data_IF_698469549384
#
_entry.id   IF_698469549384
#
_cell.length_a   1.000
_cell.length_b   1.000
_cell.length_c   1.000
_cell.angle_alpha   90.00
_cell.angle_beta   90.00
_cell.angle_gamma   90.00
#
_symmetry.space_group_name_H-M   'P 1'
#
loop_
_entity.id
_entity.type
_entity.pdbx_description
1 polymer ?
#
# COMPACT_ATOMS: atom_id res chain seq x y z
N UNK A 1 -24.59 15.93 33.38
CA UNK A 1 -24.86 16.22 32.44
C UNK A 1 -23.62 15.67 31.19
N UNK A 2 -24.30 15.36 30.36
CA UNK A 2 -23.32 14.37 29.73
C UNK A 2 -23.07 15.25 28.36
N UNK A 3 -21.64 15.54 28.28
CA UNK A 3 -21.20 16.39 27.23
C UNK A 3 -20.66 15.04 25.97
N UNK A 4 -21.91 14.91 24.94
CA UNK A 4 -21.62 14.22 23.72
C UNK A 4 -20.88 15.09 22.94
N UNK A 5 -19.04 14.80 23.04
CA UNK A 5 -18.19 15.09 22.17
C UNK A 5 -18.28 14.06 20.60
N UNK A 6 -18.72 15.27 19.99
CA UNK A 6 -19.08 14.81 18.46
C UNK A 6 -17.90 14.70 17.70
N UNK A 7 -17.94 13.25 16.77
CA UNK A 7 -16.97 13.15 16.18
C UNK A 7 -16.92 13.95 14.23
N UNK A 8 -17.12 14.73 14.38
CA UNK A 8 -17.22 15.24 13.46
C UNK A 8 -16.50 15.89 12.65
N UNK A 9 -15.10 16.09 13.09
CA UNK A 9 -14.08 16.87 12.50
C UNK A 9 -13.90 15.95 11.08
N UNK A 10 -13.38 14.72 11.03
CA UNK A 10 -12.98 13.94 10.54
C UNK A 10 -13.65 13.07 9.49
N UNK A 11 -14.81 12.93 9.58
CA UNK A 11 -15.73 11.89 9.08
C UNK A 11 -16.39 12.82 7.44
N UNK A 12 -15.88 14.29 7.69
CA UNK A 12 -16.22 15.45 6.39
C UNK A 12 -15.28 15.26 5.67
N UNK A 13 -13.92 14.95 5.84
CA UNK A 13 -12.68 15.35 4.85
C UNK A 13 -12.34 13.94 3.94
N UNK A 14 -13.08 12.95 4.63
CA UNK A 14 -12.88 11.49 3.68
C UNK A 14 -14.66 10.56 3.02
N UNK A 15 -15.59 11.89 3.52
CA UNK A 15 -17.55 11.41 3.00
C UNK A 15 -16.77 11.91 1.38
N UNK A 16 -17.50 10.79 0.75
CA UNK A 16 -17.30 11.10 -1.06
C UNK A 16 -18.58 9.91 -1.15
N UNK A 17 -19.64 10.98 -1.02
CA UNK A 17 -20.76 10.37 -1.11
C UNK A 17 -21.11 9.99 -2.77
N UNK A 18 -20.17 10.50 -4.07
CA UNK A 18 -20.77 10.24 -5.20
C UNK A 18 -20.17 9.45 -5.46
N UNK A 19 -19.40 8.49 -4.94
CA UNK A 19 -18.74 7.46 -5.15
C UNK A 19 -18.87 6.10 -5.07
N UNK A 20 -19.28 5.29 -6.35
CA UNK A 20 -20.72 4.21 -6.04
C UNK A 20 -18.78 3.49 -5.30
N UNK A 21 -18.79 2.35 -4.44
CA UNK A 21 -17.72 2.01 -4.25
C UNK A 21 -19.10 0.85 -3.17
N UNK A 22 -18.58 -0.52 -3.18
CA UNK A 22 -19.21 -1.75 -2.75
C UNK A 22 -18.42 -2.01 -0.92
N UNK A 23 -19.05 -0.58 -0.26
CA UNK A 23 -18.66 -0.60 1.10
C UNK A 23 -17.05 -0.02 1.45
N UNK A 24 -16.76 0.31 0.05
CA UNK A 24 -15.63 1.60 0.78
C UNK A 24 -16.06 2.60 1.45
N UNK A 25 -16.27 2.75 2.77
CA UNK A 25 -17.06 3.47 3.52
C UNK A 25 -16.15 4.58 3.79
N UNK A 26 -16.35 5.99 4.71
CA UNK A 26 -15.65 7.13 4.77
C UNK A 26 -14.30 6.32 6.45
N UNK A 27 -14.74 5.81 7.13
CA UNK A 27 -13.86 4.69 8.26
C UNK A 27 -12.51 3.69 6.87
N UNK A 28 -12.88 3.35 6.07
CA UNK A 28 -12.02 2.09 5.56
C UNK A 28 -11.53 3.80 4.69
N UNK A 29 -11.73 4.19 4.12
CA UNK A 29 -10.82 5.74 3.76
C UNK A 29 -9.66 6.39 4.35
N UNK A 30 -10.13 6.86 5.68
CA UNK A 30 -9.42 7.30 7.21
C UNK A 30 -8.20 6.15 7.38
N UNK A 31 -8.84 4.59 7.40
CA UNK A 31 -7.98 3.24 7.68
C UNK A 31 -6.47 3.30 6.18
N UNK A 32 -6.71 3.06 5.61
CA UNK A 32 -5.99 3.42 4.07
C UNK A 32 -5.10 4.76 4.03
N UNK A 33 -5.71 5.86 4.43
CA UNK A 33 -4.86 7.40 4.03
C UNK A 33 -4.33 7.54 5.61
N UNK A 34 -4.61 7.23 6.70
CA UNK A 34 -3.91 7.42 8.35
C UNK A 34 -2.69 5.74 7.80
N UNK A 35 -2.79 4.70 6.91
CA UNK A 35 -1.68 3.78 6.73
C UNK A 35 -0.58 4.63 6.25
N UNK A 36 -0.90 5.25 4.70
CA UNK A 36 -0.04 6.07 4.24
C UNK A 36 0.78 7.03 4.45
N UNK A 37 0.09 7.99 5.91
CA UNK A 37 0.91 8.83 6.23
C UNK A 37 1.67 8.26 7.29
N UNK A 38 1.60 7.07 8.15
CA UNK A 38 2.48 6.40 9.00
C UNK A 38 3.82 5.87 8.10
N UNK A 39 3.53 5.43 6.89
CA UNK A 39 4.47 4.78 6.23
C UNK A 39 5.43 6.57 6.07
N UNK A 40 4.57 7.40 5.41
CA UNK A 40 5.36 8.39 4.95
C UNK A 40 5.95 9.57 6.02
N UNK A 41 5.52 9.07 7.32
CA UNK A 41 6.25 9.76 8.79
C UNK A 41 7.29 8.85 9.09
N UNK A 42 7.51 7.91 8.65
CA UNK A 42 8.99 6.94 8.63
C UNK A 42 10.14 7.01 8.03
N UNK A 43 9.53 8.07 6.62
CA UNK A 43 10.67 8.31 5.75
C UNK A 43 10.97 9.43 6.31
N UNK A 44 10.09 10.75 6.70
CA UNK A 44 10.52 11.50 7.34
C UNK A 44 11.32 11.49 8.68
N UNK A 45 11.05 10.34 9.35
CA UNK A 45 11.91 10.33 10.42
C UNK A 45 13.14 9.11 10.20
N UNK A 46 13.60 8.96 9.26
CA UNK A 46 14.70 8.04 8.35
C UNK A 46 14.66 6.31 9.76
N UNK A 47 13.62 5.68 9.66
CA UNK A 47 13.35 4.66 10.25
C UNK A 47 12.70 3.33 9.23
N UNK A 48 12.70 3.48 7.70
CA UNK A 48 12.42 2.65 6.68
C UNK A 48 13.42 1.88 6.77
N UNK A 49 13.44 1.05 6.87
CA UNK A 49 14.32 -0.17 6.74
C UNK A 49 14.36 -0.98 5.04
N UNK A 50 15.43 -0.78 4.66
CA UNK A 50 15.77 -1.20 3.26
C UNK A 50 16.14 -2.75 3.51
N UNK A 51 16.38 -3.32 1.89
CA UNK A 51 17.41 -4.84 1.47
C UNK A 51 18.80 -4.92 2.65
N UNK A 52 18.55 -6.00 3.30
CA UNK A 52 19.76 -5.76 4.72
C UNK A 52 19.07 -5.30 5.73
N UNK A 53 18.65 -4.57 6.09
CA UNK A 53 17.69 -4.03 7.65
C UNK A 53 18.56 -2.86 7.68
N UNK A 54 18.95 -2.29 6.76
CA UNK A 54 19.95 -0.89 7.23
C UNK A 54 18.21 0.31 6.84
N UNK A 55 18.73 1.53 7.59
CA UNK A 55 17.62 2.66 7.18
C UNK A 55 18.11 3.47 6.23
N UNK A 56 17.00 4.06 5.61
CA UNK A 56 16.94 4.91 4.53
C UNK A 56 17.48 6.13 5.99
N UNK A 57 18.53 7.55 4.96
CA UNK A 57 17.96 8.70 5.81
C UNK A 57 17.21 9.32 5.55
N UNK A 58 16.47 9.82 6.57
CA UNK A 58 15.19 11.17 6.56
C UNK A 58 14.93 11.97 5.47
N UNK A 59 13.78 11.96 5.16
CA UNK A 59 13.08 12.97 3.98
C UNK A 59 12.82 14.16 4.79
N UNK A 60 13.58 15.28 3.89
CA UNK A 60 12.53 16.62 4.34
C UNK A 60 11.19 16.82 3.23
N UNK A 61 10.67 17.71 3.45
CA UNK A 61 9.32 17.79 2.41
C UNK A 61 8.91 16.40 2.31
N UNK A 62 8.82 16.15 2.98
CA UNK A 62 7.91 14.90 2.73
C UNK A 62 6.55 15.25 3.19
N UNK A 63 5.18 15.37 2.12
CA UNK A 63 4.02 15.86 2.58
C UNK A 63 2.85 14.92 3.26
N UNK A 64 1.97 15.34 3.91
CA UNK A 64 0.87 14.12 4.57
C UNK A 64 -0.45 14.19 3.11
N UNK A 65 -0.67 13.16 2.89
CA UNK A 65 -1.33 12.81 1.75
C UNK A 65 -3.17 13.37 3.05
N UNK A 66 -4.02 13.64 1.89
CA UNK A 66 -5.44 14.11 1.91
C UNK A 66 -6.25 13.27 1.24
N UNK A 67 -7.33 12.82 1.29
CA UNK A 67 -8.23 11.87 0.33
C UNK A 67 -9.13 12.87 -0.58
N UNK A 68 -9.18 12.34 -1.85
CA UNK A 68 -9.63 12.97 -2.59
C UNK A 68 -10.62 12.22 -3.70
N UNK A 69 -11.64 12.64 -3.57
CA UNK A 69 -12.79 12.05 -4.09
C UNK A 69 -12.90 11.58 -5.69
N UNK A 70 -12.17 12.71 -6.58
CA UNK A 70 -12.34 12.62 -7.45
C UNK A 70 -11.00 11.45 -8.25
N UNK A 71 -9.97 11.86 -7.52
CA UNK A 71 -8.91 10.42 -7.85
C UNK A 71 -9.46 9.04 -7.13
N UNK A 72 -10.58 8.82 -6.00
CA UNK A 72 -11.00 8.19 -6.00
C UNK A 72 -12.21 7.29 -6.96
N UNK A 73 -12.63 8.28 -7.31
CA UNK A 73 -13.82 7.77 -8.63
C UNK A 73 -12.97 7.43 -9.31
N UNK A 74 -12.20 8.10 -10.32
CA UNK A 74 -11.20 7.35 -11.12
C UNK A 74 -11.12 5.92 -11.23
N UNK A 75 -10.14 5.81 -9.28
CA UNK A 75 -9.75 4.59 -9.40
C UNK A 75 -10.61 3.63 -9.22
N UNK A 76 -11.76 3.74 -8.81
CA UNK A 76 -12.50 2.94 -8.69
C UNK A 76 -13.60 2.45 -9.95
N UNK A 77 -13.96 3.05 -10.72
CA UNK A 77 -14.04 2.98 -12.26
C UNK A 77 -13.12 2.01 -12.75
N UNK A 78 -11.63 1.98 -12.58
CA UNK A 78 -10.80 1.77 -13.20
C UNK A 78 -11.11 -0.23 -12.22
N UNK A 79 -11.30 -0.44 -11.22
CA UNK A 79 -10.96 -1.57 -10.26
C UNK A 79 -12.53 -2.20 -10.67
N UNK A 80 -13.16 -1.42 -11.06
CA UNK A 80 -14.49 -2.28 -11.33
C UNK A 80 -14.38 -3.38 -13.01
N UNK A 81 -13.19 -2.56 -13.46
CA UNK A 81 -12.88 -3.20 -14.47
C UNK A 81 -12.62 -5.45 -14.77
N UNK A 82 -12.19 -4.88 -12.99
CA UNK A 82 -11.84 -6.68 -12.96
C UNK A 82 -10.02 -6.93 -13.60
N UNK A 83 -9.74 -5.99 -14.12
CA UNK A 83 -8.64 -6.23 -15.59
C UNK A 83 -7.22 -5.81 -15.11
N UNK A 84 -6.31 -6.94 -14.45
CA UNK A 84 -5.15 -6.48 -14.12
C UNK A 84 -4.20 -5.83 -14.72
N UNK A 85 -4.38 -4.58 -14.58
CA UNK A 85 -3.43 -3.44 -15.09
C UNK A 85 -3.54 -2.14 -15.34
N UNK A 86 -2.43 -1.26 -15.61
CA UNK A 86 -2.23 0.03 -15.26
C UNK A 86 -3.53 0.65 -16.30
N UNK A 87 -4.12 1.91 -15.67
CA UNK A 87 -5.31 2.83 -16.45
C UNK A 87 -4.39 3.86 -17.50
N UNK A 88 -5.28 4.17 -18.56
CA UNK A 88 -4.29 5.14 -19.40
C UNK A 88 -4.25 6.15 -18.85
N UNK A 89 -3.22 7.27 -19.33
CA UNK A 89 -2.90 8.47 -18.28
C UNK A 89 -4.13 9.28 -18.85
N UNK A 90 -5.08 8.99 -19.91
CA UNK A 90 -6.30 9.58 -20.02
C UNK A 90 -7.04 9.55 -18.56
N UNK A 91 -7.06 8.33 -18.59
CA UNK A 91 -8.74 7.78 -17.44
C UNK A 91 -7.91 8.30 -16.12
N UNK A 92 -6.45 8.11 -15.99
CA UNK A 92 -5.92 8.38 -14.18
C UNK A 92 -5.88 9.94 -14.31
N UNK A 93 -6.22 10.87 -15.18
CA UNK A 93 -6.06 12.63 -15.41
C UNK A 93 -4.55 12.83 -14.82
N UNK A 94 -3.70 11.58 -14.99
CA UNK A 94 -2.01 11.70 -15.21
C UNK A 94 -1.43 12.07 -13.88
N UNK A 95 -2.39 11.33 -12.93
CA UNK A 95 -2.18 10.94 -11.73
C UNK A 95 -1.32 9.86 -11.21
N UNK A 96 -0.59 9.40 -10.44
CA UNK A 96 0.37 8.28 -10.08
C UNK A 96 -0.73 7.14 -10.16
N UNK A 97 -0.14 5.69 -10.27
CA UNK A 97 -1.22 5.40 -10.18
C UNK A 97 -0.07 3.72 -9.68
N UNK A 98 -1.03 3.10 -8.31
CA UNK A 98 -0.78 1.87 -7.98
C UNK A 98 -1.39 0.94 -7.91
N UNK A 99 -1.12 -0.33 -8.51
CA UNK A 99 -2.22 -1.35 -8.66
C UNK A 99 -2.08 -3.24 -7.77
N UNK A 100 -3.25 -3.29 -7.35
CA UNK A 100 -2.70 -5.17 -6.70
C UNK A 100 -3.74 -5.84 -6.91
N UNK A 101 -3.54 -7.15 -7.40
CA UNK A 101 -4.51 -8.16 -7.17
C UNK A 101 -3.96 -9.40 -6.49
N UNK A 102 -5.59 -10.09 -5.66
CA UNK A 102 -4.95 -10.79 -4.70
C UNK A 102 -5.92 -11.84 -4.85
N UNK A 103 -5.33 -13.33 -5.06
CA UNK A 103 -6.38 -14.32 -5.52
C UNK A 103 -5.98 -15.38 -4.08
N UNK A 104 -7.80 -15.76 -4.06
CA UNK A 104 -7.89 -16.79 -2.75
C UNK A 104 -9.50 -17.71 -3.38
N UNK A 105 -8.84 -19.10 -3.26
CA UNK A 105 -9.60 -20.15 -3.27
C UNK A 105 -10.94 -19.90 -2.04
N UNK A 106 -10.70 -19.53 -1.09
CA UNK A 106 -11.66 -18.61 0.18
C UNK A 106 -12.59 -18.13 -0.45
N UNK A 107 -13.42 -17.34 0.44
CA UNK A 107 -14.29 -16.06 0.45
C UNK A 107 -13.05 -14.85 0.36
N UNK A 108 -13.57 -13.73 -0.32
CA UNK A 108 -13.00 -12.49 0.16
C UNK A 108 -13.19 -11.68 1.85
N UNK A 109 -12.00 -11.02 1.96
CA UNK A 109 -11.43 -10.72 3.05
C UNK A 109 -12.34 -9.64 3.15
N UNK A 110 -12.17 -8.80 4.15
CA UNK A 110 -13.29 -7.21 4.25
C UNK A 110 -12.45 -6.82 3.22
N UNK A 111 -12.86 -5.22 3.10
CA UNK A 111 -12.52 -3.70 2.41
C UNK A 111 -11.13 -3.91 2.81
N UNK A 112 -11.18 -3.55 3.91
CA UNK A 112 -10.18 -2.81 5.03
C UNK A 112 -9.06 -3.49 4.84
N UNK A 113 -9.39 -5.08 4.99
CA UNK A 113 -7.50 -5.94 5.14
C UNK A 113 -7.07 -5.94 3.65
N UNK A 114 -7.84 -6.03 2.48
CA UNK A 114 -7.54 -6.22 1.55
C UNK A 114 -6.71 -4.76 1.10
N UNK A 115 -7.14 -3.77 0.92
CA UNK A 115 -7.11 -2.69 1.10
C UNK A 115 -5.61 -2.44 1.96
N UNK A 116 -5.34 -2.71 3.27
CA UNK A 116 -4.03 -2.58 3.87
C UNK A 116 -3.33 -3.11 3.24
N UNK A 117 -3.58 -4.36 2.90
CA UNK A 117 -2.93 -6.05 2.42
C UNK A 117 -2.27 -5.37 0.86
N UNK A 118 -3.25 -4.50 0.10
CA UNK A 118 -2.09 -4.05 -0.61
C UNK A 118 -1.26 -3.14 -0.62
N UNK A 119 -1.47 -1.83 0.38
CA UNK A 119 -1.00 -0.91 0.92
C UNK A 119 0.46 -1.39 1.26
N UNK A 120 0.21 -2.25 2.26
CA UNK A 120 1.68 -2.88 2.85
C UNK A 120 2.72 -3.68 1.94
N UNK A 121 2.18 -4.39 0.73
CA UNK A 121 2.76 -4.97 0.13
C UNK A 121 3.29 -4.26 -1.49
N UNK A 122 2.63 -3.40 -1.44
CA UNK A 122 3.48 -2.18 -2.42
C UNK A 122 4.50 -1.74 -1.28
N UNK A 123 4.49 -1.02 0.38
CA UNK A 123 5.24 -0.59 0.49
C UNK A 123 6.32 -1.73 0.84
N UNK A 124 6.34 -2.92 1.36
CA UNK A 124 6.99 -3.46 1.35
C UNK A 124 8.02 -3.61 0.22
N UNK A 125 8.19 -3.33 -0.91
CA UNK A 125 9.16 -3.47 -1.91
C UNK A 125 10.50 -2.70 -1.92
N UNK A 126 10.58 -2.11 -0.76
CA UNK A 126 11.65 -1.78 -0.07
C UNK A 126 12.77 -2.50 0.22
N UNK A 127 11.95 -3.61 1.03
CA UNK A 127 13.02 -4.42 1.71
C UNK A 127 13.72 -5.76 0.42
N UNK A 128 13.39 -5.28 -1.08
CA UNK A 128 13.78 -6.08 -1.57
C UNK A 128 14.95 -4.93 -2.31
N UNK A 129 15.15 -3.86 -2.56
CA UNK A 129 15.92 -2.99 -3.15
C UNK A 129 16.82 -2.41 -2.13
N UNK A 130 18.30 -2.78 -2.63
CA UNK A 130 19.87 -2.13 -2.01
C UNK A 130 19.65 -0.88 -2.15
N UNK A 131 19.11 0.17 -1.45
CA UNK A 131 19.17 1.64 -1.26
C UNK A 131 20.24 1.93 -1.09
N UNK A 132 21.28 1.67 -1.02
CA UNK A 132 23.23 1.51 -1.15
C UNK A 132 23.65 2.27 -1.97
N UNK A 133 22.81 1.07 -3.29
CA UNK A 133 23.41 1.63 -4.41
C UNK A 133 22.86 2.70 -5.13
N UNK A 134 21.97 3.38 -4.70
CA UNK A 134 21.20 4.83 -5.40
C UNK A 134 20.92 5.92 -3.66
N UNK A 135 22.92 6.59 -3.50
CA UNK A 135 23.24 7.10 -2.66
C UNK A 135 22.83 8.20 -2.73
N UNK A 136 21.97 8.89 -3.83
CA UNK A 136 21.55 9.86 -4.12
C UNK A 136 19.51 9.92 -4.21
N UNK A 137 18.98 9.11 -4.22
CA UNK A 137 17.57 8.55 -3.68
C UNK A 137 16.81 8.76 -5.05
N UNK A 138 17.72 8.76 -6.56
CA UNK A 138 17.04 8.79 -7.92
C UNK A 138 16.03 7.94 -8.25
N UNK A 139 14.97 8.40 -8.86
CA UNK A 139 13.94 7.12 -9.55
C UNK A 139 14.81 6.91 -10.94
N UNK A 140 15.21 5.68 -10.94
CA UNK A 140 15.34 5.13 -12.26
C UNK A 140 14.68 3.48 -12.12
N UNK A 141 15.49 3.03 -13.45
CA UNK A 141 14.66 1.60 -14.23
C UNK A 141 14.61 0.46 -12.86
N UNK A 142 15.84 0.48 -12.30
CA UNK A 142 15.97 -0.29 -10.93
C UNK A 142 15.39 0.05 -9.99
N UNK A 143 15.13 1.51 -9.16
CA UNK A 143 13.27 1.74 -8.66
C UNK A 143 12.46 1.31 -9.48
N UNK A 144 12.32 1.57 -9.97
CA UNK A 144 10.85 1.30 -11.15
C UNK A 144 10.45 0.12 -11.01
N UNK A 145 11.53 -0.99 -11.39
CA UNK A 145 11.61 -2.18 -11.32
C UNK A 145 11.16 -2.97 -10.29
N UNK A 146 12.33 -2.99 -9.00
CA UNK A 146 12.07 -3.63 -8.02
C UNK A 146 10.64 -2.90 -7.11
N UNK A 147 10.78 -1.95 -6.80
CA UNK A 147 10.18 -0.73 -5.86
C UNK A 147 9.35 0.64 -6.22
N UNK A 148 8.73 0.49 -7.22
CA UNK A 148 7.89 1.50 -8.01
C UNK A 148 6.67 2.08 -7.35
N UNK A 149 6.19 1.04 -6.53
CA UNK A 149 4.69 1.13 -5.95
C UNK A 149 5.66 1.86 -4.92
N UNK A 150 6.33 1.31 -3.92
CA UNK A 150 6.94 1.79 -3.10
C UNK A 150 7.57 3.51 -3.12
N UNK A 151 7.80 3.78 -4.35
CA UNK A 151 8.73 5.11 -4.53
C UNK A 151 7.44 5.73 -4.60
N UNK A 152 6.68 5.15 -5.36
CA UNK A 152 5.13 6.14 -5.61
C UNK A 152 4.67 6.78 -3.99
N UNK A 153 4.69 5.82 -3.08
CA UNK A 153 4.37 6.27 -1.74
C UNK A 153 4.50 6.72 -1.12
N UNK A 154 5.87 7.13 -1.02
CA UNK A 154 7.49 7.73 -0.35
C UNK A 154 6.98 9.17 -1.30
N UNK A 155 6.95 9.06 -2.41
CA UNK A 155 7.07 10.27 -3.26
C UNK A 155 6.66 11.56 -1.96
N UNK A 156 7.86 12.47 -1.92
CA UNK A 156 7.73 13.36 -0.83
C UNK A 156 6.76 14.67 -1.08
N UNK A 157 6.72 14.79 -2.66
CA UNK A 157 5.84 15.86 -3.25
C UNK A 157 4.13 15.35 -3.62
N UNK A 158 4.20 13.90 -3.13
CA UNK A 158 2.50 13.75 -3.05
C UNK A 158 1.75 14.17 -2.27
N UNK A 159 0.40 15.09 -2.06
CA UNK A 159 -0.31 15.33 -1.09
C UNK A 159 -1.72 14.78 -1.19
N UNK A 160 -2.14 13.94 -2.11
CA UNK A 160 -3.42 13.42 -2.21
C UNK A 160 -3.75 12.16 -2.78
N UNK A 161 -4.14 11.27 -2.66
CA UNK A 161 -4.58 9.95 -2.79
C UNK A 161 -6.30 9.93 -2.69
N UNK A 162 -6.56 8.71 -3.79
CA UNK A 162 -7.95 8.30 -3.25
C UNK A 162 -7.66 7.23 -4.68
N UNK A 163 -8.52 5.81 -3.69
CA UNK A 163 -8.59 4.48 -4.10
C UNK A 163 -9.67 3.60 -4.22
N UNK A 164 -9.73 2.97 -5.48
CA UNK A 164 -10.99 2.27 -5.69
C UNK A 164 -10.60 0.83 -5.10
N UNK A 165 -11.54 -0.19 -5.30
CA UNK A 165 -11.18 -1.74 -4.65
C UNK A 165 -12.44 -2.12 -5.46
N UNK A 166 -12.36 -3.50 -5.62
CA UNK A 166 -13.99 -4.20 -6.33
C UNK A 166 -13.57 -6.16 -6.10
N UNK A 167 -13.97 -6.28 -5.14
CA UNK A 167 -14.21 -7.68 -4.95
C UNK A 167 -14.71 -8.59 -7.03
N UNK A 168 -13.80 -9.53 -7.24
CA UNK A 168 -13.97 -9.55 -8.68
C UNK A 168 -13.85 -11.54 -8.61
N UNK A 169 -14.19 -12.46 -9.66
CA UNK A 169 -14.33 -13.35 -9.92
C UNK A 169 -13.38 -13.56 -11.23
N UNK A 170 -12.18 -14.63 -10.96
CA UNK A 170 -11.13 -15.09 -12.36
C UNK A 170 -11.45 -16.63 -12.43
N UNK A 171 -12.58 -17.19 -13.04
CA UNK A 171 -12.28 -18.97 -13.44
C UNK A 171 -13.12 -18.89 -12.20
N UNK A 172 -12.21 -19.90 -11.37
CA UNK A 172 -12.71 -20.20 -9.99
C UNK A 172 -11.84 -19.75 -8.50
N UNK A 173 -11.01 -18.51 -9.17
CA UNK A 173 -10.62 -17.48 -7.92
C UNK A 173 -11.62 -16.46 -7.76
N UNK A 174 -11.67 -16.27 -6.41
CA UNK A 174 -11.72 -15.17 -6.08
C UNK A 174 -11.11 -13.99 -6.25
N UNK A 175 -10.84 -12.91 -7.09
CA UNK A 175 -10.21 -11.97 -6.45
C UNK A 175 -10.06 -10.92 -6.39
N UNK A 176 -9.51 -9.73 -5.64
CA UNK A 176 -9.60 -8.56 -5.13
C UNK A 176 -8.64 -7.44 -6.07
N UNK A 177 -9.13 -6.58 -6.71
CA UNK A 177 -8.55 -6.11 -7.91
C UNK A 177 -8.83 -4.46 -6.36
N UNK A 178 -7.39 -4.06 -6.32
CA UNK A 178 -7.00 -2.30 -5.38
C UNK A 178 -6.07 -1.96 -6.36
N UNK A 179 -6.77 -0.09 -6.50
CA UNK A 179 -6.21 0.62 -7.52
C UNK A 179 -6.21 1.61 -6.15
N UNK A 180 -5.17 2.60 -6.21
CA UNK A 180 -4.77 4.01 -5.71
C UNK A 180 -4.31 4.62 -6.67
N UNK A 181 -4.62 6.15 -6.77
CA UNK A 181 -4.31 7.07 -7.90
C UNK A 181 -3.70 7.68 -6.69
N UNK A 182 -2.51 8.93 -7.15
CA UNK A 182 -1.70 9.54 -6.35
C UNK A 182 -0.95 11.19 -7.04
N UNK A 183 -1.56 11.90 -6.28
CA UNK A 183 -1.77 13.15 -7.09
C UNK A 183 -0.82 14.38 -6.20
N UNK A 184 0.12 15.16 -6.47
CA UNK A 184 1.04 15.31 -7.54
C UNK A 184 1.65 13.63 -8.02
N UNK A 185 1.51 12.66 -8.89
CA UNK A 185 2.13 12.15 -9.62
C UNK A 185 3.63 11.66 -8.99
N UNK A 186 4.05 10.43 -8.58
CA UNK A 186 5.30 10.47 -8.84
C UNK A 186 6.14 9.86 -9.55
N UNK A 187 7.28 9.10 -9.47
CA UNK A 187 8.14 8.16 -10.40
C UNK A 187 8.29 8.94 -11.24
N UNK A 188 9.11 9.99 -11.42
CA UNK A 188 9.81 11.02 -12.59
C UNK A 188 11.26 10.39 -12.59
N UNK A 189 11.56 10.01 -13.66
CA UNK A 189 12.89 9.83 -13.77
C UNK A 189 13.80 10.78 -13.52
N UNK A 190 14.80 10.86 -12.99
CA UNK A 190 16.48 11.60 -12.72
C UNK A 190 15.58 12.42 -11.43
N UNK A 191 14.56 12.63 -10.84
CA UNK A 191 14.12 12.95 -10.07
C UNK A 191 13.91 12.54 -8.32
N UNK A 192 14.40 13.45 -7.33
CA UNK A 192 14.50 12.32 -6.09
C UNK A 192 13.26 11.73 -6.05
N UNK A 193 13.03 10.44 -5.33
CA UNK A 193 11.89 10.10 -4.93
C UNK A 193 11.58 10.87 -3.35
N UNK A 194 12.39 11.35 -2.88
CA UNK A 194 12.32 12.90 -1.39
C UNK A 194 13.39 13.74 -1.41
N UNK A 195 13.97 14.42 -1.19
CA UNK A 195 14.78 14.57 -0.47
C UNK A 195 15.45 14.63 0.34
N UNK A 196 16.64 14.25 0.76
CA UNK A 196 16.87 13.94 2.16
C UNK A 196 17.20 15.41 2.96
N UNK A 197 16.78 14.94 4.06
CA UNK A 197 17.13 15.98 5.39
C UNK A 197 16.05 15.89 6.49
N UNK A 198 16.02 16.62 7.66
CA UNK A 198 15.19 16.24 8.51
C UNK A 198 13.75 16.78 8.58
N UNK A 199 12.90 15.60 8.63
CA UNK A 199 11.30 15.97 8.68
C UNK A 199 11.47 17.15 9.44
N UNK A 200 9.97 17.76 9.18
CA UNK A 200 10.02 19.01 9.38
C UNK A 200 9.89 19.33 11.11
N UNK A 201 10.13 20.93 11.68
CA UNK A 201 9.72 20.85 12.78
C UNK A 201 9.50 21.61 12.74
N UNK A 202 8.95 22.90 12.08
CA UNK A 202 8.44 24.09 12.52
C UNK A 202 7.87 24.16 10.36
N UNK A 203 7.01 25.47 10.68
CA UNK A 203 6.57 25.52 9.19
C UNK A 203 7.12 25.99 7.94
N UNK A 204 8.48 26.97 8.22
CA UNK A 204 9.88 27.08 7.25
C UNK A 204 10.64 26.36 7.29
N UNK A 205 10.22 25.14 7.73
CA UNK A 205 11.28 24.05 7.28
C UNK A 205 10.32 23.22 5.88
N UNK A 206 8.85 23.37 5.46
CA UNK A 206 8.17 22.83 4.26
C UNK A 206 7.81 23.74 3.37
N UNK A 207 8.88 23.74 2.11
CA UNK A 207 9.22 24.37 1.18
C UNK A 207 8.87 24.54 -0.13
N UNK A 208 8.65 23.33 -0.44
CA UNK A 208 8.25 22.77 -1.53
C UNK A 208 6.82 23.20 -2.10
N UNK A 209 5.78 23.82 -1.47
CA UNK A 209 4.47 24.51 -1.72
C UNK A 209 4.25 25.58 -0.80
N UNK A 210 4.51 27.02 -1.03
CA UNK A 210 3.95 28.09 -0.54
C UNK A 210 3.11 27.97 0.90
N UNK A 211 2.82 28.19 1.56
CA UNK A 211 1.93 28.35 2.37
C UNK A 211 1.87 27.13 3.50
N UNK A 212 2.81 25.99 3.08
CA UNK A 212 2.79 25.27 3.77
C UNK A 212 3.19 25.11 5.60
N UNK A 213 2.56 23.94 6.42
CA UNK A 213 2.36 23.79 7.64
C UNK A 213 3.71 22.73 8.25
N UNK A 214 4.21 22.77 9.20
CA UNK A 214 4.68 21.35 10.06
C UNK A 214 3.68 20.63 10.70
N UNK A 215 3.09 19.33 10.54
CA UNK A 215 2.92 18.45 11.59
C UNK A 215 4.06 18.11 12.27
N UNK A 216 4.02 18.92 13.06
CA UNK A 216 5.66 18.56 14.25
C UNK A 216 5.31 17.09 15.11
N UNK A 217 4.02 16.43 15.10
CA UNK A 217 4.15 15.21 15.75
C UNK A 217 4.33 14.37 15.21
N UNK A 218 4.22 14.23 13.47
CA UNK A 218 4.81 12.96 12.72
C UNK A 218 5.33 13.55 11.68
N UNK A 219 6.15 14.95 11.56
CA UNK A 219 7.06 15.36 11.00
C UNK A 219 6.77 15.72 9.50
N UNK A 220 5.58 15.54 9.43
CA UNK A 220 4.80 15.38 7.70
C UNK A 220 4.89 17.11 7.52
N UNK A 221 4.77 17.80 6.37
CA UNK A 221 4.51 18.94 5.68
C UNK A 221 2.91 19.05 5.02
N UNK A 222 2.17 20.12 5.41
CA UNK A 222 0.72 19.96 4.97
C UNK A 222 0.61 21.28 3.78
N UNK A 223 0.03 20.93 2.99
CA UNK A 223 -0.49 21.76 2.23
C UNK A 223 -1.25 23.00 2.82
N UNK A 224 -1.32 24.11 1.92
CA UNK A 224 -2.36 25.03 2.53
C UNK A 224 -3.64 24.52 2.77
N UNK A 225 -4.32 25.19 3.88
CA UNK A 225 -6.13 24.62 3.78
C UNK A 225 -6.08 23.14 4.68
N UNK A 226 -5.05 22.26 4.57
CA UNK A 226 -4.78 20.72 5.12
C UNK A 226 -4.64 21.51 6.54
N UNK A 227 -5.36 20.20 7.59
CA UNK A 227 -5.37 20.37 8.98
C UNK A 227 -4.38 19.29 9.36
N UNK A 228 -3.58 19.95 10.56
CA UNK A 228 -2.77 18.49 11.37
C UNK A 228 -3.66 17.45 11.70
N UNK A 229 -3.67 16.12 11.28
CA UNK A 229 -4.51 15.22 11.67
C UNK A 229 -3.64 15.08 13.21
N UNK A 230 -4.45 15.44 14.47
CA UNK A 230 -4.29 14.65 15.80
C UNK A 230 -4.26 13.78 15.73
N UNK A 231 -3.58 12.76 16.54
CA UNK A 231 -3.10 11.59 16.68
C UNK A 231 -4.70 10.73 17.16
N UNK A 232 -5.10 10.22 16.40
CA UNK A 232 -6.10 8.94 17.05
C UNK A 232 -5.45 8.00 17.75
N UNK A 233 -5.94 8.45 19.30
CA UNK A 233 -5.54 7.82 20.59
C UNK A 233 -6.74 6.65 20.17
N UNK A 234 -5.87 5.09 20.36
CA UNK A 234 -6.61 3.74 20.66
C UNK A 234 -7.88 4.05 21.03
N UNK A 235 -9.39 3.70 20.09
CA UNK A 235 -10.43 4.20 21.00
C UNK A 235 -10.29 2.65 22.44
N UNK A 236 -10.50 3.29 23.63
CA UNK A 236 -10.52 2.24 24.72
C UNK A 236 -11.68 1.09 24.38
N UNK A 237 -11.55 0.13 24.22
CA UNK A 237 -12.36 -1.24 24.53
C UNK A 237 -12.50 -0.94 25.90
N UNK A 238 -13.96 -0.38 26.17
CA UNK A 238 -14.61 -1.13 27.53
C UNK A 238 -15.35 -1.67 27.30
N UNK A 239 -14.65 -3.15 27.69
CA UNK A 239 -15.59 -4.24 28.31
C UNK A 239 -14.77 -4.83 29.42
N UNK A 240 -15.96 -4.28 30.28
CA UNK A 240 -16.25 -4.95 31.72
C UNK A 240 -16.55 -6.01 31.58
N UNK A 241 -15.39 -6.96 31.65
CA UNK A 241 -15.38 -8.32 31.79
C UNK A 241 -15.44 -8.78 33.35
N UNK A 242 -16.49 -9.32 33.83
CA UNK A 242 -16.16 -9.57 35.61
C UNK A 242 -15.35 -10.24 35.80
N UNK A 243 -14.06 -10.34 36.97
CA UNK A 243 -13.38 -10.84 37.39
C UNK A 243 -13.89 -12.19 37.28
N UNK A 244 -12.73 -13.26 36.95
CA UNK A 244 -13.37 -14.75 37.30
C UNK A 244 -12.53 -15.20 39.04
N UNK A 245 -13.26 -15.52 40.13
CA UNK A 245 -12.58 -15.87 41.17
C UNK A 245 -12.01 -17.40 40.91
N UNK A 246 -10.99 -16.94 42.09
CA UNK A 246 -9.51 -18.02 42.31
C UNK A 246 -9.76 -19.46 42.67
N UNK A 247 -10.08 -20.25 41.44
CA UNK A 247 -9.69 -22.04 41.43
C UNK A 247 -8.91 -22.63 40.94
N UNK A 248 -8.16 -23.41 41.80
CA UNK A 248 -6.16 -24.08 41.34
C UNK A 248 -7.25 -25.13 40.37
N UNK A 249 -6.21 -25.67 39.66
CA UNK A 249 -6.31 -26.35 38.97
C UNK A 249 -5.37 -27.52 38.61
N UNK A 250 -4.94 -28.82 38.77
CA UNK A 250 -3.54 -29.59 38.98
C UNK A 250 -3.09 -29.61 37.50
N UNK A 251 -1.52 -29.80 38.14
CA UNK A 251 -0.31 -30.06 36.91
C UNK A 251 -1.06 -31.35 35.71
N UNK A 252 -0.49 -31.26 34.57
CA UNK A 252 -0.79 -32.29 33.63
C UNK A 252 0.45 -33.20 33.47
N UNK A 253 0.18 -33.98 33.29
CA UNK A 253 0.68 -35.73 33.08
C UNK A 253 1.42 -35.54 31.66
N UNK A 254 2.88 -36.68 31.32
CA UNK A 254 3.31 -36.43 29.85
C UNK A 254 2.13 -37.31 29.02
N UNK A 255 2.13 -36.95 27.62
CA UNK A 255 1.27 -37.45 26.87
C UNK A 255 2.59 -38.30 26.17
N UNK A 256 2.20 -39.68 25.21
CA UNK A 256 3.45 -40.78 24.93
C UNK A 256 3.92 -39.91 23.36
N UNK A 257 4.84 -40.16 22.82
CA UNK A 257 5.90 -39.87 22.22
C UNK A 257 5.87 -40.87 20.89
N UNK A 258 5.11 -40.57 19.66
CA UNK A 258 4.88 -41.20 18.51
C UNK A 258 6.41 -40.55 16.97
N UNK A 259 6.51 -41.48 16.30
CA UNK A 259 7.67 -41.60 15.59
C UNK A 259 7.03 -40.65 14.38
N UNK A 260 8.29 -41.02 13.43
CA UNK A 260 7.78 -39.82 12.07
C UNK A 260 7.78 -40.57 11.36
N UNK A 261 6.45 -40.28 10.44
CA UNK A 261 5.99 -41.08 8.70
C UNK A 261 6.80 -40.11 8.33
N UNK A 262 7.19 -40.69 6.82
CA UNK A 262 8.25 -40.26 5.95
C UNK A 262 7.21 -39.71 4.90
N UNK A 263 6.96 -38.48 4.20
CA UNK A 263 6.64 -37.70 3.63
C UNK A 263 7.26 -37.76 2.33
N UNK A 264 6.74 -38.50 0.78
CA UNK A 264 7.74 -38.48 -0.55
C UNK A 264 7.44 -37.08 -0.72
N UNK A 265 8.98 -37.49 -1.45
CA UNK A 265 9.30 -35.95 -1.93
C UNK A 265 8.90 -34.94 -3.47
N UNK A 266 8.51 -34.26 -3.66
CA UNK A 266 7.97 -33.48 -4.79
C UNK A 266 9.04 -33.68 -5.98
N UNK A 267 8.53 -33.77 -7.20
CA UNK A 267 9.28 -34.03 -8.09
C UNK A 267 9.54 -32.44 -8.50
N UNK A 268 10.62 -32.65 -9.38
CA UNK A 268 11.38 -31.34 -9.59
C UNK A 268 11.09 -30.89 -10.95
N UNK A 269 10.42 -29.64 -10.79
CA UNK A 269 9.89 -29.36 -12.30
C UNK A 269 11.11 -28.71 -13.14
N UNK A 270 10.72 -29.33 -14.78
CA UNK A 270 11.35 -29.36 -15.40
C UNK A 270 12.24 -27.62 -16.08
N UNK A 271 13.45 -27.78 -15.84
CA UNK A 271 14.63 -26.63 -16.31
C UNK A 271 13.99 -25.91 -17.21
N UNK A 272 13.55 -26.16 -18.52
CA UNK A 272 13.19 -25.88 -19.47
C UNK A 272 11.91 -24.86 -18.82
N UNK A 273 10.84 -25.30 -18.58
CA UNK A 273 9.78 -24.34 -18.42
C UNK A 273 10.12 -23.00 -17.71
N UNK A 274 10.93 -23.44 -16.57
CA UNK A 274 11.21 -22.40 -15.72
C UNK A 274 12.10 -20.98 -16.16
N UNK A 275 12.79 -21.41 -17.00
CA UNK A 275 13.68 -20.90 -18.15
C UNK A 275 12.78 -19.90 -19.22
N UNK A 276 11.62 -20.48 -19.30
CA UNK A 276 10.61 -20.48 -20.51
C UNK A 276 9.59 -18.47 -19.60
N UNK A 277 9.25 -19.42 -19.00
CA UNK A 277 8.94 -18.34 -17.51
C UNK A 277 9.36 -16.96 -17.50
N UNK A 278 10.46 -17.49 -16.98
CA UNK A 278 11.74 -16.11 -16.82
C UNK A 278 11.79 -15.19 -17.70
N UNK A 279 11.55 -15.34 -19.00
CA UNK A 279 12.17 -14.97 -20.31
C UNK A 279 10.42 -14.10 -20.61
N UNK A 280 9.51 -14.73 -20.78
CA UNK A 280 8.44 -14.25 -20.65
C UNK A 280 7.97 -13.19 -19.66
N UNK A 281 8.37 -12.96 -18.29
CA UNK A 281 8.49 -12.03 -17.23
C UNK A 281 9.10 -10.76 -17.60
N UNK A 282 10.59 -11.18 -18.41
CA UNK A 282 11.58 -10.29 -18.56
C UNK A 282 10.52 -9.20 -19.67
N UNK A 283 10.37 -9.46 -20.45
CA UNK A 283 9.80 -8.77 -21.25
C UNK A 283 8.07 -8.18 -21.46
N UNK A 284 7.57 -8.66 -20.25
CA UNK A 284 6.00 -8.47 -20.48
C UNK A 284 5.83 -6.80 -19.75
N UNK A 285 6.68 -5.89 -20.12
CA UNK A 285 6.44 -4.11 -20.15
C UNK A 285 6.89 -3.65 -21.35
N UNK A 286 7.35 -4.58 -22.13
CA UNK A 286 7.19 -4.17 -23.99
C UNK A 286 6.47 -4.82 -25.11
N UNK A 287 5.01 -5.38 -24.83
CA UNK A 287 4.53 -5.69 -25.96
C UNK A 287 2.93 -6.05 -25.65
N UNK A 288 2.25 -5.34 -26.80
CA UNK A 288 0.49 -5.71 -26.41
C UNK A 288 0.19 -7.20 -26.69
N UNK A 289 -0.73 -7.35 -25.83
CA UNK A 289 -1.86 -8.39 -25.14
C UNK A 289 -1.88 -9.53 -26.33
N UNK A 290 -1.89 -9.20 -27.80
CA UNK A 290 -2.12 -10.35 -28.83
C UNK A 290 -0.83 -10.57 -29.11
N UNK A 291 0.35 -10.01 -29.11
CA UNK A 291 1.72 -10.04 -29.20
C UNK A 291 2.20 -11.58 -28.55
N UNK A 292 1.86 -11.11 -26.77
CA UNK A 292 2.33 -11.80 -26.00
C UNK A 292 1.84 -13.22 -26.28
N UNK A 293 0.54 -13.86 -26.68
CA UNK A 293 -0.37 -14.87 -27.27
C UNK A 293 0.86 -15.67 -28.34
N UNK A 294 1.15 -15.06 -29.24
CA UNK A 294 1.63 -15.97 -30.27
C UNK A 294 3.68 -15.90 -29.87
N UNK A 295 4.08 -15.52 -28.80
CA UNK A 295 5.20 -15.74 -28.42
C UNK A 295 6.00 -16.87 -26.74
N UNK A 296 4.66 -16.92 -26.21
CA UNK A 296 4.69 -17.73 -25.06
C UNK A 296 3.40 -18.39 -25.54
N UNK A 297 3.67 -19.63 -26.09
CA UNK A 297 2.70 -20.46 -26.42
C UNK A 297 2.16 -21.89 -25.47
N UNK A 298 3.04 -21.98 -24.11
CA UNK A 298 2.60 -22.75 -23.54
C UNK A 298 1.54 -22.59 -22.21
N UNK A 299 0.36 -23.41 -22.85
CA UNK A 299 -0.48 -23.67 -21.84
C UNK A 299 -0.55 -24.17 -20.68
N UNK A 300 -1.29 -23.65 -19.23
CA UNK A 300 -0.56 -24.23 -18.00
C UNK A 300 -1.48 -25.91 -18.41
N UNK A 301 -1.63 -26.37 -19.23
CA UNK A 301 -1.97 -27.81 -19.03
C UNK A 301 -0.96 -28.60 -19.45
N UNK A 302 -0.02 -28.23 -20.02
CA UNK A 302 0.86 -29.41 -20.42
C UNK A 302 2.26 -29.20 -19.61
N UNK A 303 2.36 -29.03 -18.35
CA UNK A 303 3.29 -29.37 -17.51
C UNK A 303 3.16 -30.32 -16.17
#
# INVERSE_FOLDING_TARGET
MNAHHHFTGYVTATNCPEVRNQGFNPSSRHVVLQRHNELRSMVANGTVEYEGGARLRSGKNIYQLSWDCDLEKIAQEWADRCVYGHSTKEHSKDAGENIYMWYTSGSHQSIDTNMLRATNNWWDEIKKYDASKNPKNIMDNTVLSIAGHWSQQAWGATTKIGCGIRNCTEGSWNTTFVVCNYLVAGNYFGKPIFEFGNGCSRDSDCTTYKGSRCNVNNKLCLTDGQTAGEPSSPSGNNNSQPEPSDQSTPKPEPEPTTKPVRVPAKPSGNKKCRNSLRNCTQFAHLCDVEQLRRHCPVTCGDC
#
